data_IF_727350480526
#
_entry.id   IF_727350480526
#
_cell.length_a   1.000
_cell.length_b   1.000
_cell.length_c   1.000
_cell.angle_alpha   90.00
_cell.angle_beta   90.00
_cell.angle_gamma   90.00
#
_symmetry.space_group_name_H-M   'P 1'
#
loop_
_entity.id
_entity.type
_entity.pdbx_description
1 polymer ?
#
# COMPACT_ATOMS: atom_id res chain seq x y z
N UNK A 1 13.09 -41.53 59.98
CA UNK A 1 13.06 -40.37 59.66
C UNK A 1 13.07 -40.57 58.21
N UNK A 2 11.98 -40.54 57.64
CA UNK A 2 11.99 -40.77 55.79
C UNK A 2 12.11 -39.24 55.72
N UNK A 3 12.91 -38.73 54.54
CA UNK A 3 12.64 -37.48 54.03
C UNK A 3 11.91 -37.77 52.68
N UNK A 4 10.61 -37.26 52.52
CA UNK A 4 10.09 -37.03 51.06
C UNK A 4 10.47 -35.96 50.50
N UNK A 5 11.10 -36.39 49.21
CA UNK A 5 11.47 -35.57 48.00
C UNK A 5 10.70 -35.48 47.39
N UNK A 6 10.57 -34.10 47.26
CA UNK A 6 9.16 -33.55 46.22
C UNK A 6 9.87 -32.84 44.98
N UNK A 7 9.42 -33.81 43.57
CA UNK A 7 9.77 -33.52 42.25
C UNK A 7 8.73 -32.37 42.02
N UNK A 8 9.40 -31.17 41.39
CA UNK A 8 8.88 -30.39 41.11
C UNK A 8 9.43 -30.05 39.40
N UNK A 9 8.18 -30.63 38.87
CA UNK A 9 8.10 -30.83 37.25
C UNK A 9 7.76 -29.34 36.19
N UNK A 10 8.83 -28.78 36.06
CA UNK A 10 8.51 -27.10 35.12
C UNK A 10 7.80 -28.06 33.92
N UNK A 11 6.80 -27.65 34.04
CA UNK A 11 6.23 -27.32 32.56
C UNK A 11 6.47 -26.56 31.17
N UNK A 12 7.29 -26.20 30.54
CA UNK A 12 7.39 -25.37 29.33
C UNK A 12 6.72 -25.09 28.39
N UNK A 13 5.77 -24.19 28.47
CA UNK A 13 4.96 -23.59 27.57
C UNK A 13 5.40 -23.21 26.25
N UNK A 14 5.51 -24.29 25.35
CA UNK A 14 6.26 -23.61 24.00
C UNK A 14 4.98 -23.33 23.33
N UNK A 15 5.46 -21.67 23.71
CA UNK A 15 4.98 -19.90 22.72
C UNK A 15 4.39 -20.63 21.12
N UNK A 16 3.74 -21.09 20.72
CA UNK A 16 3.69 -21.53 19.06
C UNK A 16 3.39 -20.10 18.52
N UNK A 17 4.23 -20.09 17.58
CA UNK A 17 4.17 -18.94 16.54
C UNK A 17 3.34 -18.74 16.08
N UNK A 18 1.75 -17.84 16.22
CA UNK A 18 0.83 -17.81 15.14
C UNK A 18 1.37 -17.14 14.30
N UNK A 19 1.66 -17.93 12.67
CA UNK A 19 1.51 -17.14 11.59
C UNK A 19 0.60 -15.86 11.28
N UNK A 20 0.81 -15.01 11.37
CA UNK A 20 -0.43 -14.12 10.98
C UNK A 20 -0.36 -14.33 9.91
N UNK A 21 -2.10 -14.95 9.17
CA UNK A 21 -2.92 -15.41 7.32
C UNK A 21 -2.85 -13.87 7.47
N UNK A 22 -2.46 -14.18 5.81
CA UNK A 22 -2.84 -12.79 5.11
C UNK A 22 -4.23 -12.62 4.87
N UNK A 23 -4.71 -11.72 5.08
CA UNK A 23 -6.45 -11.02 4.89
C UNK A 23 -6.40 -10.19 3.44
N UNK A 24 -6.83 -10.83 2.97
CA UNK A 24 -7.69 -10.01 1.62
C UNK A 24 -8.41 -9.08 2.38
N UNK A 25 -8.09 -7.54 1.37
CA UNK A 25 -8.80 -6.17 1.67
C UNK A 25 -9.86 -6.12 0.71
N UNK A 26 -10.65 -5.62 0.83
CA UNK A 26 -11.87 -5.05 0.60
C UNK A 26 -11.92 -4.08 -0.70
N UNK A 27 -11.36 -4.41 -1.94
CA UNK A 27 -11.20 -3.29 -3.09
C UNK A 27 -12.76 -2.86 -3.48
N UNK A 28 -13.10 -1.43 -3.45
CA UNK A 28 -14.23 -1.03 -4.57
C UNK A 28 -13.66 -0.33 -5.28
N UNK A 29 -14.56 -0.04 -6.86
CA UNK A 29 -13.95 1.28 -7.47
C UNK A 29 -14.91 2.41 -7.28
N UNK A 30 -13.92 3.43 -7.72
CA UNK A 30 -14.84 4.52 -7.51
C UNK A 30 -14.76 5.70 -8.64
N UNK A 31 -15.65 6.70 -8.72
CA UNK A 31 -15.29 7.94 -8.94
C UNK A 31 -14.65 9.38 -7.95
N UNK A 32 -13.76 10.10 -8.74
CA UNK A 32 -12.78 11.09 -7.94
C UNK A 32 -14.11 11.87 -7.28
N UNK A 33 -14.76 12.19 -7.69
CA UNK A 33 -15.90 13.41 -6.85
C UNK A 33 -16.53 12.29 -5.58
N UNK A 34 -17.12 11.08 -6.05
CA UNK A 34 -17.55 10.79 -5.07
C UNK A 34 -16.53 9.86 -3.89
N UNK A 35 -15.43 9.65 -4.20
CA UNK A 35 -14.41 9.45 -3.00
C UNK A 35 -14.06 10.46 -2.31
N UNK A 36 -13.80 11.90 -3.30
CA UNK A 36 -13.91 13.23 -2.33
C UNK A 36 -14.88 13.47 -1.70
N UNK A 37 -15.77 13.12 -1.96
CA UNK A 37 -17.03 13.47 -0.68
C UNK A 37 -16.96 12.58 0.03
N UNK A 38 -16.43 11.55 0.31
CA UNK A 38 -15.88 10.83 1.88
C UNK A 38 -14.88 11.77 2.72
N UNK A 39 -14.51 12.41 2.11
CA UNK A 39 -12.91 13.45 3.09
C UNK A 39 -13.47 14.63 3.00
N UNK A 40 -13.93 15.11 2.46
CA UNK A 40 -14.40 16.56 2.35
C UNK A 40 -16.19 16.81 2.11
N UNK A 41 -16.23 17.80 2.21
CA UNK A 41 -18.18 17.61 2.80
C UNK A 41 -18.32 18.97 1.42
N UNK A 42 -17.19 19.33 1.16
CA UNK A 42 -17.98 20.15 -0.09
C UNK A 42 -16.77 19.32 -1.36
N UNK A 43 -16.78 17.92 -1.68
CA UNK A 43 -16.06 17.20 -2.17
C UNK A 43 -14.68 17.67 -2.75
N UNK A 44 -13.73 18.84 -2.43
CA UNK A 44 -12.88 18.97 -3.12
C UNK A 44 -11.64 19.04 -1.86
N UNK A 45 -10.94 17.82 -2.41
CA UNK A 45 -9.88 17.33 -1.66
C UNK A 45 -8.41 18.44 -1.93
N UNK A 46 -7.70 18.74 -0.59
CA UNK A 46 -6.82 19.70 -0.78
C UNK A 46 -5.30 18.58 -0.42
N UNK A 47 -4.59 18.39 -1.76
CA UNK A 47 -3.88 17.07 -1.95
C UNK A 47 -2.61 17.43 -1.40
N UNK A 48 -1.44 16.48 -0.93
CA UNK A 48 -0.18 16.85 -0.85
C UNK A 48 0.46 16.05 -1.12
N UNK A 49 1.04 15.84 -2.99
CA UNK A 49 1.75 15.57 -3.21
C UNK A 49 3.29 14.74 -3.32
N UNK A 50 3.59 13.49 -3.12
CA UNK A 50 5.25 13.38 -3.49
C UNK A 50 5.50 12.57 -4.11
N UNK A 51 6.56 12.33 -4.81
CA UNK A 51 6.91 11.60 -6.07
C UNK A 51 8.19 10.81 -5.82
N UNK A 52 8.41 9.32 -5.79
CA UNK A 52 9.68 8.68 -5.90
C UNK A 52 9.85 8.14 -6.94
N UNK A 53 11.09 8.10 -7.17
CA UNK A 53 11.75 7.84 -8.52
C UNK A 53 12.04 5.88 -8.32
N UNK A 54 11.38 5.16 -9.17
CA UNK A 54 11.62 3.77 -9.37
C UNK A 54 13.32 3.75 -9.98
N UNK A 55 14.27 3.24 -9.68
CA UNK A 55 15.45 2.68 -10.24
C UNK A 55 15.67 1.01 -9.88
N UNK A 56 14.79 0.42 -10.74
CA UNK A 56 15.34 -1.69 -10.89
C UNK A 56 16.06 -1.30 -11.47
N UNK A 57 16.99 -2.54 -11.50
CA UNK A 57 18.21 -2.83 -11.97
C UNK A 57 17.80 -3.34 -13.64
N UNK A 58 16.37 -3.69 -13.80
CA UNK A 58 15.15 -4.02 -14.96
C UNK A 58 14.92 -2.64 -16.21
N UNK A 59 15.53 -1.36 -15.20
CA UNK A 59 15.22 -0.35 -15.96
C UNK A 59 16.54 0.18 -16.40
N UNK A 60 16.76 0.34 -17.72
CA UNK A 60 18.20 0.80 -18.38
C UNK A 60 18.34 2.13 -18.27
N UNK A 61 17.25 3.09 -17.46
CA UNK A 61 17.26 4.11 -17.37
C UNK A 61 16.61 4.76 -16.38
N UNK A 62 17.08 4.60 -14.91
CA UNK A 62 16.52 4.83 -13.95
C UNK A 62 16.22 6.78 -13.66
N UNK A 63 15.05 6.97 -13.14
CA UNK A 63 14.49 7.74 -12.66
C UNK A 63 13.20 8.19 -14.06
N UNK A 64 13.20 7.41 -14.79
CA UNK A 64 11.96 7.58 -16.15
C UNK A 64 10.64 6.76 -15.49
N UNK A 65 10.78 5.80 -14.17
CA UNK A 65 9.69 5.30 -13.42
C UNK A 65 9.24 5.95 -11.92
N UNK A 66 8.51 5.81 -11.52
CA UNK A 66 7.99 6.78 -10.53
C UNK A 66 6.82 6.22 -9.99
N UNK A 67 6.76 6.03 -8.12
CA UNK A 67 5.38 6.43 -7.75
C UNK A 67 5.33 7.98 -7.21
N UNK A 68 3.69 8.09 -7.12
CA UNK A 68 3.33 9.28 -6.61
C UNK A 68 3.00 8.80 -5.51
N UNK A 69 2.63 9.51 -4.32
CA UNK A 69 2.27 9.05 -2.82
C UNK A 69 1.23 10.78 -1.92
N UNK A 70 0.52 10.40 -2.18
CA UNK A 70 -0.31 11.64 -2.47
C UNK A 70 -1.35 11.05 -0.60
N UNK A 71 -1.34 12.66 0.30
CA UNK A 71 -2.19 12.48 1.32
C UNK A 71 -3.02 13.53 1.61
N UNK A 72 -4.40 13.06 2.01
CA UNK A 72 -5.09 14.56 2.43
C UNK A 72 -6.03 14.33 3.63
N UNK A 73 -6.29 14.64 4.30
CA UNK A 73 -7.21 14.88 5.44
C UNK A 73 -8.80 14.80 5.45
N UNK A 74 -9.31 13.81 6.12
CA UNK A 74 -10.91 14.32 6.45
C UNK A 74 -11.21 15.12 7.36
N UNK A 75 -12.47 16.05 6.61
CA UNK A 75 -12.54 17.16 7.33
C UNK A 75 -13.70 16.85 8.17
N UNK A 76 -13.94 17.27 9.06
CA UNK A 76 -15.15 17.26 10.39
C UNK A 76 -16.40 17.40 9.50
N UNK A 77 -17.33 16.28 10.04
CA UNK A 77 -18.46 16.24 9.52
C UNK A 77 -18.56 15.68 7.97
N UNK A 78 -17.16 14.77 7.19
CA UNK A 78 -17.45 14.29 6.16
C UNK A 78 -17.03 13.14 7.07
N UNK A 79 -17.61 11.70 5.94
CA UNK A 79 -18.28 9.96 6.15
C UNK A 79 -16.65 10.03 6.60
N UNK A 80 -15.25 10.20 6.02
CA UNK A 80 -14.18 10.43 6.64
C UNK A 80 -13.14 11.05 7.57
N UNK A 81 -14.23 11.97 8.61
CA UNK A 81 -13.66 12.76 9.11
C UNK A 81 -12.86 11.96 10.34
N UNK A 82 -11.48 12.66 10.60
CA UNK A 82 -10.60 12.21 11.74
C UNK A 82 -9.48 11.17 11.54
N UNK A 83 -9.93 10.96 9.30
CA UNK A 83 -8.83 10.08 9.25
C UNK A 83 -8.28 10.81 8.14
N UNK A 84 -6.90 10.24 8.05
CA UNK A 84 -5.73 10.74 6.53
C UNK A 84 -6.24 9.90 5.15
N UNK A 85 -6.57 10.31 4.05
CA UNK A 85 -6.54 9.59 2.93
C UNK A 85 -5.35 9.49 2.23
N UNK A 86 -5.03 8.27 1.67
CA UNK A 86 -3.12 7.63 1.27
C UNK A 86 -3.69 7.26 -0.16
N UNK A 87 -3.33 7.49 -0.97
CA UNK A 87 -3.33 7.55 -2.03
C UNK A 87 -1.84 7.01 -2.95
N UNK A 88 -1.88 5.73 -4.05
CA UNK A 88 -0.62 5.50 -4.90
C UNK A 88 -1.14 5.74 -6.25
N UNK A 89 -0.11 6.05 -7.27
CA UNK A 89 -0.01 6.05 -8.66
C UNK A 89 1.38 5.58 -8.81
N UNK A 90 1.76 4.33 -9.47
CA UNK A 90 2.47 4.32 -10.26
C UNK A 90 2.44 4.41 -11.45
N UNK A 91 3.86 4.79 -12.21
CA UNK A 91 3.79 5.15 -13.63
C UNK A 91 5.43 5.01 -13.98
N UNK A 92 4.91 4.14 -15.62
CA UNK A 92 6.32 4.15 -16.41
C UNK A 92 5.75 4.60 -17.85
N UNK A 93 5.35 5.74 -17.68
CA UNK A 93 4.82 6.61 -19.45
C UNK A 93 6.29 6.90 -19.65
N UNK A 94 7.13 7.52 -18.81
CA UNK A 94 8.70 8.02 -18.93
C UNK A 94 9.65 6.86 -19.27
N UNK A 95 9.92 5.61 -18.97
CA UNK A 95 10.01 4.78 -19.13
C UNK A 95 10.66 4.21 -20.63
N UNK A 96 11.81 4.00 -20.46
CA UNK A 96 12.44 3.96 -22.09
C UNK A 96 12.86 2.61 -22.60
N UNK A 97 13.33 1.87 -20.76
CA UNK A 97 14.01 0.36 -21.41
C UNK A 97 12.31 -0.71 -21.18
N UNK A 98 12.73 -2.09 -21.70
CA UNK A 98 11.61 -2.89 -21.62
C UNK A 98 11.66 -3.43 -19.79
N UNK A 99 10.54 -3.50 -19.69
CA UNK A 99 10.30 -3.68 -17.73
C UNK A 99 8.78 -3.73 -17.69
N UNK A 100 8.78 -4.56 -16.66
CA UNK A 100 7.00 -4.49 -16.35
C UNK A 100 7.14 -4.81 -14.68
N UNK A 101 6.27 -3.94 -14.23
CA UNK A 101 6.12 -4.08 -12.74
C UNK A 101 4.56 -4.91 -12.32
N UNK A 102 5.15 -5.92 -11.74
CA UNK A 102 3.42 -6.38 -11.20
C UNK A 102 2.72 -6.33 -9.84
N UNK A 103 3.38 -5.64 -9.50
CA UNK A 103 2.71 -5.00 -8.03
C UNK A 103 3.99 -4.28 -6.70
N UNK A 104 3.32 -3.75 -5.55
CA UNK A 104 3.83 -3.02 -4.88
C UNK A 104 3.76 -3.44 -3.71
N UNK A 105 4.78 -3.77 -2.67
CA UNK A 105 4.54 -3.55 -1.26
C UNK A 105 4.76 -2.74 -0.52
N UNK A 106 3.84 -2.59 1.12
CA UNK A 106 4.08 -1.19 1.49
C UNK A 106 4.13 -1.86 3.07
N UNK A 107 4.74 -1.58 4.28
CA UNK A 107 5.17 -1.23 5.43
C UNK A 107 3.79 -0.37 5.92
N UNK A 108 2.39 -0.32 5.92
CA UNK A 108 1.17 0.80 6.13
C UNK A 108 0.69 0.80 7.48
N UNK A 109 1.23 0.02 7.89
CA UNK A 109 0.87 -0.54 9.42
C UNK A 109 -1.35 -0.54 9.44
N UNK A 110 -2.03 0.06 10.71
CA UNK A 110 -3.41 0.05 10.88
C UNK A 110 -3.92 0.62 9.29
N UNK A 111 -4.87 0.53 8.87
CA UNK A 111 -5.73 1.05 7.92
C UNK A 111 -7.50 1.43 8.60
N UNK A 112 -8.49 1.91 8.49
CA UNK A 112 -9.18 2.26 8.48
C UNK A 112 -10.15 2.24 7.54
N UNK A 113 -11.22 1.30 7.27
CA UNK A 113 -12.49 0.97 6.46
C UNK A 113 -13.15 2.41 6.40
N UNK A 114 -13.66 2.60 5.39
CA UNK A 114 -14.26 4.23 5.20
C UNK A 114 -15.34 3.53 4.28
N UNK A 115 -16.72 4.11 4.79
CA UNK A 115 -17.78 3.79 4.00
C UNK A 115 -17.91 4.88 2.76
N UNK A 116 -18.40 3.65 1.70
CA UNK A 116 -18.38 3.94 0.96
C UNK A 116 -19.67 3.26 0.22
N UNK A 117 -20.61 4.06 -0.78
CA UNK A 117 -21.84 3.93 -1.23
C UNK A 117 -22.69 2.94 -0.28
N UNK A 118 -24.34 2.94 -0.22
CA UNK A 118 -25.22 2.59 0.74
C UNK A 118 -24.42 1.87 2.09
N UNK A 119 -23.76 2.50 2.15
CA UNK A 119 -22.86 2.09 4.12
C UNK A 119 -22.06 0.70 3.88
N UNK A 120 -21.86 0.56 3.03
CA UNK A 120 -20.61 -0.67 3.13
C UNK A 120 -19.23 -0.13 2.84
N UNK A 121 -18.64 -0.89 3.81
CA UNK A 121 -17.17 -0.78 4.50
C UNK A 121 -16.31 -1.02 3.04
N UNK A 122 -15.22 0.21 2.55
CA UNK A 122 -14.15 -0.79 1.97
C UNK A 122 -12.89 -0.40 2.51
N UNK A 123 -12.10 -0.97 2.41
CA UNK A 123 -10.25 -1.36 2.95
C UNK A 123 -9.28 -0.51 2.08
N UNK A 124 -9.87 -1.05 0.49
CA UNK A 124 -9.07 -0.05 -0.50
C UNK A 124 -9.94 0.40 -1.51
N UNK A 125 -9.82 1.36 -2.02
CA UNK A 125 -10.41 2.10 -2.94
C UNK A 125 -9.68 2.30 -4.36
N UNK A 126 -10.31 2.16 -5.39
CA UNK A 126 -9.48 2.22 -6.90
C UNK A 126 -10.46 3.37 -7.57
N UNK A 127 -9.31 4.59 -7.89
CA UNK A 127 -10.00 5.63 -8.61
C UNK A 127 -9.90 5.50 -10.35
N UNK A 128 -10.88 4.79 -10.65
CA UNK A 128 -11.25 4.45 -12.16
C UNK A 128 -11.85 5.58 -13.08
N UNK A 129 -12.75 6.41 -12.40
CA UNK A 129 -13.36 7.08 -12.89
C UNK A 129 -12.77 8.63 -12.66
N UNK A 130 -12.43 9.97 -14.00
CA UNK A 130 -12.02 11.32 -13.49
C UNK A 130 -10.89 10.94 -12.43
N UNK A 131 -10.14 10.00 -12.37
CA UNK A 131 -9.01 10.02 -12.26
C UNK A 131 -7.94 9.77 -13.30
N UNK A 132 -6.68 9.94 -12.86
CA UNK A 132 -5.43 9.49 -14.03
C UNK A 132 -5.35 7.77 -13.96
N UNK A 133 -4.60 7.45 -14.92
CA UNK A 133 -4.65 6.06 -15.29
C UNK A 133 -5.50 5.00 -16.20
N UNK A 134 -5.03 3.65 -15.81
CA UNK A 134 -5.33 2.92 -17.09
C UNK A 134 -5.76 1.27 -16.37
N UNK A 135 -4.79 0.52 -15.39
CA UNK A 135 -4.56 0.11 -14.72
C UNK A 135 -5.14 0.32 -12.92
N UNK A 136 -5.76 -1.02 -12.64
CA UNK A 136 -6.65 -1.27 -11.34
C UNK A 136 -5.74 -1.92 -10.76
N UNK A 137 -6.07 -2.50 -9.63
CA UNK A 137 -5.25 -3.27 -8.34
C UNK A 137 -6.79 -4.93 -8.60
N UNK A 138 -5.51 -6.25 -8.67
CA UNK A 138 -6.07 -7.63 -8.54
C UNK A 138 -6.52 -8.10 -7.59
N UNK A 139 -5.87 -7.73 -6.26
CA UNK A 139 -6.14 -7.90 -4.88
C UNK A 139 -5.05 -6.93 -4.16
N UNK A 140 -5.52 -6.79 -2.89
CA UNK A 140 -4.79 -6.23 -1.67
C UNK A 140 -4.75 -7.28 -0.57
N UNK A 141 -3.38 -7.18 0.01
CA UNK A 141 -3.88 -8.47 0.73
C UNK A 141 -2.30 -7.95 1.91
N UNK A 142 -2.97 -7.97 3.27
CA UNK A 142 -2.36 -7.79 4.29
C UNK A 142 -1.96 -8.35 5.30
N UNK A 143 -0.88 -8.40 5.54
CA UNK A 143 -0.12 -9.63 6.11
C UNK A 143 0.54 -9.04 7.60
N UNK A 144 -0.13 -8.58 9.03
CA UNK A 144 0.83 -8.16 10.19
C UNK A 144 -0.02 -6.23 9.59
N UNK A 145 1.67 -5.66 9.13
CA UNK A 145 1.51 -4.57 8.89
C UNK A 145 1.96 -3.62 7.53
N UNK A 146 2.45 -5.01 6.92
CA UNK A 146 2.39 -5.24 5.37
C UNK A 146 1.17 -5.41 4.41
N UNK A 147 0.86 -4.35 3.29
CA UNK A 147 -0.04 -4.77 2.88
C UNK A 147 0.87 -4.89 1.43
N UNK A 148 0.07 -6.25 0.41
CA UNK A 148 0.89 -5.96 -0.78
C UNK A 148 -0.31 -6.18 -1.59
N UNK A 149 -0.06 -5.05 -2.75
CA UNK A 149 -1.26 -4.65 -3.73
C UNK A 149 -0.75 -5.28 -5.36
N UNK A 150 -1.30 -5.96 -5.59
CA UNK A 150 -0.99 -6.60 -6.89
C UNK A 150 -1.68 -6.02 -8.49
N UNK A 151 -1.17 -5.56 -8.83
CA UNK A 151 -1.62 -4.99 -10.58
C UNK A 151 -2.70 -5.94 -11.41
N UNK A 152 -4.06 -5.38 -11.81
CA UNK A 152 -4.58 -6.36 -12.67
C UNK A 152 -4.28 -7.12 -13.96
N UNK A 153 -3.08 -6.02 -14.62
CA UNK A 153 -2.40 -6.47 -15.40
C UNK A 153 -0.64 -5.43 -15.19
N UNK A 154 0.25 -6.46 -15.88
CA UNK A 154 1.70 -5.55 -15.31
C UNK A 154 2.08 -4.06 -16.03
N UNK A 155 2.39 -3.68 -15.05
CA UNK A 155 2.68 -1.98 -15.77
C UNK A 155 4.27 -1.67 -16.48
N UNK A 156 4.31 -2.14 -17.69
CA UNK A 156 5.41 -1.94 -18.65
C UNK A 156 5.86 -1.13 -18.85
N UNK A 157 7.24 -0.51 -19.22
CA UNK A 157 7.65 0.43 -20.07
C UNK A 157 7.45 0.56 -21.33
N UNK A 158 7.88 -1.12 -22.02
CA UNK A 158 7.65 -1.10 -23.60
C UNK A 158 6.19 -1.27 -23.50
N UNK A 159 5.80 -0.97 -24.79
CA UNK A 159 4.12 -1.20 -25.82
C UNK A 159 3.61 0.23 -26.40
N UNK A 160 3.05 -0.42 -27.36
CA UNK A 160 2.35 1.14 -27.89
C UNK A 160 2.26 1.92 -26.89
N UNK A 161 2.33 3.30 -27.14
CA UNK A 161 2.23 5.00 -26.17
C UNK A 161 0.75 4.76 -25.92
N UNK A 162 -0.34 4.04 -26.15
CA UNK A 162 -1.63 4.20 -25.51
C UNK A 162 -1.83 2.83 -24.69
N UNK A 163 -1.05 1.88 -24.49
CA UNK A 163 -1.06 0.74 -23.60
C UNK A 163 -0.45 0.65 -22.22
N UNK A 164 -1.21 1.21 -21.40
CA UNK A 164 -1.09 0.85 -19.69
C UNK A 164 0.13 0.73 -19.10
N UNK A 165 0.63 2.18 -19.17
CA UNK A 165 2.29 2.35 -18.76
C UNK A 165 2.01 2.96 -17.15
N UNK A 166 0.44 3.06 -16.65
CA UNK A 166 0.47 3.84 -15.37
C UNK A 166 -1.36 2.85 -14.51
N UNK A 167 -0.86 2.91 -13.26
CA UNK A 167 -1.67 2.40 -12.45
C UNK A 167 -3.01 3.61 -12.28
N UNK A 168 -4.63 3.57 -12.19
CA UNK A 168 -5.29 4.26 -11.22
C UNK A 168 -4.59 4.82 -9.86
N UNK A 169 -4.96 6.02 -9.66
CA UNK A 169 -4.85 5.99 -8.11
C UNK A 169 -5.71 5.22 -7.56
N UNK A 170 -4.92 4.35 -6.35
CA UNK A 170 -5.59 3.99 -5.05
C UNK A 170 -4.90 4.11 -4.15
N UNK A 171 -6.19 3.83 -3.09
CA UNK A 171 -5.57 4.05 -1.91
C UNK A 171 -6.47 3.34 -0.12
N UNK A 172 -6.42 3.91 0.33
CA UNK A 172 -7.16 3.11 1.97
C UNK A 172 -6.71 4.52 3.10
N UNK A 173 -7.43 4.50 4.21
CA UNK A 173 -7.80 5.77 5.18
C UNK A 173 -6.89 5.06 6.62
N UNK A 174 -6.32 5.97 6.98
CA UNK A 174 -5.84 5.34 8.59
C UNK A 174 -5.98 6.61 9.75
N UNK A 175 -6.15 6.58 10.98
CA UNK A 175 -6.22 7.90 11.62
C UNK A 175 -5.08 8.35 11.87
N UNK A 176 -3.80 7.79 11.66
CA UNK A 176 -2.35 8.57 11.81
C UNK A 176 -1.90 9.16 10.71
N UNK A 177 -1.03 10.00 11.31
CA UNK A 177 -0.58 11.03 10.65
C UNK A 177 0.39 10.66 9.88
N UNK A 178 0.92 11.28 8.02
CA UNK A 178 1.75 10.94 7.40
C UNK A 178 3.21 10.68 7.61
N UNK A 179 3.71 9.48 7.57
CA UNK A 179 5.62 9.33 7.83
C UNK A 179 5.78 8.96 6.22
N UNK A 180 7.17 9.11 6.40
CA UNK A 180 7.90 8.57 4.84
C UNK A 180 8.72 7.22 5.59
N UNK A 181 8.24 5.70 4.28
CA UNK A 181 9.23 4.68 4.46
C UNK A 181 9.73 4.56 3.25
N UNK A 182 10.44 3.30 3.14
CA UNK A 182 10.76 2.30 2.24
C UNK A 182 9.50 1.61 2.05
N UNK A 183 9.05 1.98 0.47
CA UNK A 183 8.31 0.22 -0.24
C UNK A 183 8.84 -0.19 -0.70
N UNK A 184 7.84 -1.13 -1.78
CA UNK A 184 9.00 -2.18 -2.48
C UNK A 184 8.01 -2.01 -3.91
N UNK A 185 8.53 -2.06 -5.12
CA UNK A 185 8.04 -3.18 -5.75
C UNK A 185 8.69 -4.04 -6.88
N UNK A 186 8.20 -5.17 -7.47
CA UNK A 186 8.24 -6.22 -7.68
C UNK A 186 7.49 -6.28 -9.61
N UNK A 187 8.65 -6.96 -10.16
CA UNK A 187 8.45 -7.10 -11.10
C UNK A 187 8.82 -8.66 -11.98
N UNK A 188 8.40 -8.52 -13.30
CA UNK A 188 8.67 -9.77 -14.16
C UNK A 188 9.82 -10.26 -14.76
N UNK A 189 10.80 -10.69 -14.31
CA UNK A 189 11.53 -11.96 -14.42
C UNK A 189 12.74 -11.57 -13.52
N UNK A 190 12.63 -11.02 -12.27
CA UNK A 190 13.55 -10.72 -11.39
C UNK A 190 12.49 -10.53 -10.21
N UNK A 191 13.19 -11.67 -9.39
CA UNK A 191 12.87 -11.62 -7.70
C UNK A 191 12.82 -11.25 -6.83
N UNK A 192 13.37 -9.87 -7.21
CA UNK A 192 13.93 -8.89 -6.06
C UNK A 192 12.90 -7.79 -6.46
N UNK A 193 13.02 -7.33 -4.56
CA UNK A 193 12.58 -6.69 -4.30
C UNK A 193 12.92 -5.17 -4.43
N UNK A 194 12.73 -3.58 -5.11
CA UNK A 194 13.40 -2.86 -5.04
C UNK A 194 13.06 -1.45 -4.37
N UNK A 195 13.23 -1.08 -3.81
CA UNK A 195 13.19 0.06 -2.63
C UNK A 195 12.54 1.26 -3.52
N UNK A 196 11.49 2.00 -2.74
CA UNK A 196 10.88 2.81 -3.24
C UNK A 196 10.27 3.84 -2.30
N UNK A 197 10.45 5.01 -1.98
CA UNK A 197 10.09 5.90 -0.88
C UNK A 197 8.22 6.42 -1.29
N UNK A 198 7.78 6.15 -0.07
CA UNK A 198 6.25 6.31 -0.03
C UNK A 198 5.74 6.89 1.18
N UNK A 199 4.44 7.70 1.56
CA UNK A 199 4.01 7.77 2.66
C UNK A 199 2.87 6.96 3.18
N UNK A 200 3.30 6.65 4.40
CA UNK A 200 2.27 5.81 5.35
C UNK A 200 1.80 6.62 6.34
N UNK A 201 0.72 6.08 7.24
CA UNK A 201 0.57 6.67 8.51
C UNK A 201 2.04 6.32 9.57
N UNK A 202 2.11 6.88 10.39
CA UNK A 202 3.32 6.61 11.57
C UNK A 202 2.48 5.46 12.45
N UNK A 203 3.44 4.63 12.39
CA UNK A 203 3.36 3.55 13.39
C UNK A 203 4.86 3.18 13.45
N UNK A 204 5.04 2.06 14.66
CA UNK A 204 6.09 1.37 14.96
C UNK A 204 7.09 0.55 13.94
N UNK A 205 7.42 0.95 13.25
CA UNK A 205 8.55 0.11 11.66
C UNK A 205 9.11 -0.77 12.63
N UNK A 206 8.70 -2.25 12.94
CA UNK A 206 9.81 -2.91 13.24
C UNK A 206 11.37 -2.57 12.75
N UNK A 207 12.46 -2.03 13.50
CA UNK A 207 13.50 -1.80 13.10
C UNK A 207 14.51 -3.59 12.38
N UNK A 208 14.68 -3.22 11.32
CA UNK A 208 15.57 -4.73 10.87
C UNK A 208 16.81 -4.81 12.31
N UNK A 209 16.74 -6.29 12.40
CA UNK A 209 18.09 -6.25 13.01
C UNK A 209 19.33 -5.28 12.91
N UNK A 210 20.00 -4.59 13.02
CA UNK A 210 21.11 -4.03 12.47
C UNK A 210 22.18 -5.52 11.94
N UNK A 211 22.38 -5.27 10.71
CA UNK A 211 22.28 -6.18 9.63
C UNK A 211 23.81 -7.28 10.08
N UNK A 212 23.10 -8.49 10.18
CA UNK A 212 24.53 -9.50 10.48
C UNK A 212 24.90 -9.87 9.38
N UNK A 213 25.97 -9.34 8.73
CA UNK A 213 26.85 -9.76 7.66
C UNK A 213 27.65 -11.40 7.56
#
# INVERSE_FOLDING_TARGET
MFGKTILSAAIAMLAIPCAAKAQLLKIVEVNAPKINCVFQTDCNIQVTDTSSNISPPFLADPGTAWLQSRTFAGEAGAPGAGTTGYEYRLSMTQASAPGCILGFNLNFGPHKQLPYANNELADVYVVTTGGLGTIGLKSAERSGDVIEFTFASPVCADGPPDVKKTTFFFGLAATAAPMKVSASVYGIGDPGFFGIDARVPTHSVPQDPPGGL
#
